data_IF_816074894959
#
_entry.id   IF_816074894959
#
_cell.length_a   1.000
_cell.length_b   1.000
_cell.length_c   1.000
_cell.angle_alpha   90.00
_cell.angle_beta   90.00
_cell.angle_gamma   90.00
#
_symmetry.space_group_name_H-M   'P 1'
#
loop_
_entity.id
_entity.type
_entity.pdbx_description
1 polymer ?
#
# COMPACT_ATOMS: atom_id res chain seq x y z
N UNK A 1 -0.37 -5.33 10.18
CA UNK A 1 -0.42 -4.26 9.26
C UNK A 1 -1.03 -4.95 8.47
N UNK A 2 -2.65 -3.82 7.58
CA UNK A 2 -3.02 -3.86 6.93
C UNK A 2 -2.85 -2.80 5.47
N UNK A 3 -2.82 -3.23 4.70
CA UNK A 3 -2.38 -2.30 3.27
C UNK A 3 -3.53 -2.47 2.07
N UNK A 4 -4.09 -1.79 2.03
CA UNK A 4 -5.50 -1.40 0.61
C UNK A 4 -4.87 -0.71 -0.43
N UNK A 5 -4.85 -1.70 -1.27
CA UNK A 5 -3.73 -0.21 -2.48
C UNK A 5 -5.01 -0.72 -4.17
N UNK A 6 -5.68 0.68 -4.23
CA UNK A 6 -6.26 0.59 -5.38
C UNK A 6 -5.42 1.23 -7.27
N UNK A 7 -5.41 0.32 -7.55
CA UNK A 7 -4.40 0.22 -8.85
C UNK A 7 -4.86 0.59 -9.96
N UNK A 8 -4.57 1.58 -10.62
CA UNK A 8 -5.14 1.82 -11.85
C UNK A 8 -5.04 1.02 -13.08
N UNK A 9 -5.48 -0.22 -13.04
CA UNK A 9 -4.84 -1.47 -14.29
C UNK A 9 -6.36 -2.54 -13.87
N UNK A 10 -6.48 -3.01 -15.21
CA UNK A 10 -7.31 -4.18 -15.00
C UNK A 10 -6.24 -5.58 -15.18
N UNK A 11 -5.35 -5.31 -15.45
CA UNK A 11 -4.06 -6.27 -15.96
C UNK A 11 -3.64 -7.22 -14.06
N UNK A 12 -3.96 -7.69 -14.15
CA UNK A 12 -3.95 -8.72 -12.68
C UNK A 12 -1.39 -8.92 -12.72
N UNK A 13 -1.47 -8.79 -13.96
CA UNK A 13 -0.01 -8.87 -13.43
C UNK A 13 0.75 -7.57 -13.31
N UNK A 14 0.45 -6.43 -13.90
CA UNK A 14 0.63 -5.43 -13.52
C UNK A 14 0.46 -5.11 -12.00
N UNK A 15 -0.76 -5.47 -11.73
CA UNK A 15 -1.17 -5.35 -10.00
C UNK A 15 -0.39 -5.98 -9.48
N UNK A 16 0.24 -7.15 -9.92
CA UNK A 16 1.12 -8.00 -8.72
C UNK A 16 2.51 -7.72 -8.78
N UNK A 17 2.91 -7.06 -9.93
CA UNK A 17 4.20 -6.37 -10.12
C UNK A 17 4.13 -4.93 -8.85
N UNK A 18 3.30 -4.29 -9.18
CA UNK A 18 2.85 -2.85 -8.22
C UNK A 18 2.67 -3.61 -6.70
N UNK A 19 2.31 -4.63 -6.36
CA UNK A 19 1.96 -5.25 -4.54
C UNK A 19 3.77 -5.54 -4.21
N UNK A 20 4.70 -6.25 -5.50
CA UNK A 20 5.91 -6.74 -5.15
C UNK A 20 6.59 -5.96 -5.17
N UNK A 21 6.44 -4.15 -5.90
CA UNK A 21 7.75 -3.56 -5.81
C UNK A 21 7.04 -2.81 -4.51
N UNK A 22 6.07 -2.73 -4.34
CA UNK A 22 5.67 -2.13 -2.53
C UNK A 22 6.12 -2.86 -1.50
N UNK A 23 6.23 -4.38 -1.54
CA UNK A 23 6.74 -4.77 -0.46
C UNK A 23 8.09 -5.13 -0.42
N UNK A 24 8.46 -4.67 -1.84
CA UNK A 24 10.49 -4.48 -1.64
C UNK A 24 10.66 -3.77 -0.63
N UNK A 25 10.15 -2.89 -0.44
CA UNK A 25 10.86 -1.79 0.92
C UNK A 25 10.80 -2.43 2.27
N UNK A 26 9.79 -3.95 2.58
CA UNK A 26 9.86 -3.88 3.34
C UNK A 26 10.87 -5.36 3.88
N UNK A 27 11.65 -5.31 4.84
CA UNK A 27 12.85 -6.39 4.99
C UNK A 27 11.86 -8.02 5.12
N UNK A 28 12.31 -8.57 4.25
CA UNK A 28 11.81 -10.02 3.91
C UNK A 28 11.62 -10.62 5.28
N UNK A 29 12.74 -10.81 6.08
CA UNK A 29 13.41 -11.30 7.17
C UNK A 29 12.57 -10.94 8.06
N UNK A 30 11.77 -10.07 8.04
CA UNK A 30 10.70 -9.59 9.49
C UNK A 30 9.67 -9.54 9.38
N UNK A 31 8.98 -10.51 8.05
CA UNK A 31 7.61 -10.64 7.65
C UNK A 31 7.74 -12.03 7.82
N UNK A 32 6.90 -12.69 9.10
CA UNK A 32 6.14 -13.13 9.83
C UNK A 32 4.93 -14.66 8.89
N UNK A 33 4.16 -13.22 8.45
CA UNK A 33 3.08 -14.14 7.51
C UNK A 33 2.27 -13.32 6.43
N UNK A 34 2.15 -13.56 5.78
CA UNK A 34 1.93 -12.75 4.37
C UNK A 34 0.77 -13.25 3.54
N UNK A 35 -0.39 -12.25 3.27
CA UNK A 35 -1.71 -13.27 2.77
C UNK A 35 -2.15 -11.87 1.82
N UNK A 36 -2.22 -11.88 0.23
CA UNK A 36 -2.73 -11.10 -0.46
C UNK A 36 -3.70 -11.79 -1.64
N UNK A 37 -4.55 -10.77 -2.00
CA UNK A 37 -5.56 -10.65 -2.61
C UNK A 37 -5.64 -9.80 -3.42
N UNK A 38 -5.82 -9.82 -4.95
CA UNK A 38 -6.31 -8.87 -6.14
C UNK A 38 -7.02 -9.28 -6.49
N UNK A 39 -8.08 -8.20 -6.57
CA UNK A 39 -9.60 -8.57 -7.73
C UNK A 39 -9.84 -7.24 -7.89
N UNK A 40 -10.39 -7.32 -8.72
CA UNK A 40 -10.97 -6.01 -9.82
C UNK A 40 -11.67 -5.47 -8.66
N UNK A 41 -12.37 -4.15 -8.79
CA UNK A 41 -12.81 -2.78 -7.75
C UNK A 41 -14.07 -3.03 -8.11
N UNK A 42 -15.23 -3.51 -7.56
CA UNK A 42 -16.56 -3.10 -8.01
C UNK A 42 -16.95 -2.08 -8.48
N UNK A 43 -16.37 -1.07 -8.47
CA UNK A 43 -17.14 0.07 -8.57
C UNK A 43 -16.58 0.82 -9.55
N UNK A 44 -15.19 0.53 -10.07
CA UNK A 44 -14.43 1.19 -11.07
C UNK A 44 -14.15 0.12 -12.02
N UNK A 45 -14.38 0.08 -13.32
CA UNK A 45 -13.81 -0.95 -14.08
C UNK A 45 -12.36 -1.25 -14.46
N UNK A 46 -11.46 0.10 -14.51
CA UNK A 46 -9.95 0.57 -14.17
C UNK A 46 -9.31 0.27 -13.67
N UNK A 47 -9.84 -0.18 -12.50
CA UNK A 47 -9.26 -0.46 -10.67
C UNK A 47 -9.10 -1.88 -10.54
N UNK A 48 -8.04 -1.68 -10.00
CA UNK A 48 -7.75 -3.66 -9.27
C UNK A 48 -7.53 -2.84 -7.87
N UNK A 49 -8.16 -3.96 -6.80
CA UNK A 49 -8.13 -3.44 -5.82
C UNK A 49 -7.05 -4.80 -5.61
N UNK A 50 -6.12 -4.53 -4.35
CA UNK A 50 -5.17 -5.69 -3.50
C UNK A 50 -5.31 -5.34 -2.40
N UNK A 51 -5.39 -6.16 -1.50
CA UNK A 51 -5.34 -6.54 0.35
C UNK A 51 -4.73 -7.27 0.34
N UNK A 52 -3.45 -6.80 1.47
CA UNK A 52 -2.35 -7.19 1.65
C UNK A 52 -2.50 -7.21 3.28
N UNK A 53 -2.80 -8.51 4.21
CA UNK A 53 -2.32 -8.42 5.35
C UNK A 53 -0.74 -9.54 5.75
N UNK A 54 -0.31 -8.48 7.07
CA UNK A 54 1.01 -8.80 7.37
C UNK A 54 1.04 -8.59 8.49
N UNK A 55 1.84 -9.42 8.82
CA UNK A 55 2.13 -10.11 10.72
C UNK A 55 3.92 -9.43 10.44
N UNK A 56 3.77 -8.85 11.15
CA UNK A 56 5.85 -8.68 11.45
C UNK A 56 6.11 -9.46 12.41
N UNK A 57 7.72 -9.57 12.79
CA UNK A 57 8.43 -10.23 13.72
C UNK A 57 8.27 -9.26 14.96
N UNK A 58 8.78 -8.09 13.84
CA UNK A 58 9.05 -6.68 14.73
C UNK A 58 8.02 -5.07 14.05
N UNK A 59 7.72 -4.41 14.97
CA UNK A 59 6.44 -3.45 14.10
C UNK A 59 7.93 -2.72 13.51
N UNK A 60 7.56 -1.60 12.81
CA UNK A 60 8.30 -1.34 11.85
C UNK A 60 9.06 0.23 12.74
N UNK A 61 10.27 -0.03 13.58
CA UNK A 61 10.29 1.44 13.91
C UNK A 61 10.46 2.77 13.20
N UNK A 62 10.32 4.41 13.35
CA UNK A 62 9.99 5.29 12.46
C UNK A 62 10.49 5.38 11.57
N UNK A 63 11.68 5.37 11.19
CA UNK A 63 12.72 5.06 10.10
C UNK A 63 12.11 4.39 8.98
N UNK A 64 11.92 2.89 9.15
CA UNK A 64 11.13 1.80 8.42
C UNK A 64 10.11 2.66 8.02
N UNK A 65 9.07 3.01 8.84
CA UNK A 65 8.23 3.26 8.53
C UNK A 65 7.83 4.44 7.81
N UNK A 66 8.91 5.51 8.15
CA UNK A 66 8.43 7.32 6.96
C UNK A 66 9.57 6.82 5.69
N UNK A 67 10.60 5.67 5.47
CA UNK A 67 11.12 5.32 4.40
C UNK A 67 9.98 4.48 3.69
N UNK A 68 9.06 3.56 4.22
CA UNK A 68 8.10 2.59 3.54
C UNK A 68 7.10 3.53 2.85
N UNK A 69 6.50 4.87 3.56
CA UNK A 69 5.55 5.94 2.88
C UNK A 69 6.09 6.35 2.09
N UNK A 70 7.35 7.08 2.24
CA UNK A 70 7.61 7.97 1.26
C UNK A 70 7.92 7.17 0.02
N UNK A 71 8.34 5.87 0.03
CA UNK A 71 8.01 4.67 -1.55
C UNK A 71 7.06 5.07 -1.98
N UNK A 72 6.20 5.07 -1.27
CA UNK A 72 4.66 5.27 -1.95
C UNK A 72 3.98 6.53 -2.46
N UNK A 73 3.98 7.27 -1.43
CA UNK A 73 3.78 8.88 -1.63
C UNK A 73 4.73 9.83 -0.94
N UNK A 74 4.05 10.96 -1.39
CA UNK A 74 4.60 12.11 -0.63
C UNK A 74 3.84 13.39 -0.07
N UNK A 75 2.75 12.15 0.15
CA UNK A 75 1.80 13.00 1.24
C UNK A 75 0.72 11.85 1.60
N UNK A 76 0.39 12.25 3.17
CA UNK A 76 -0.03 11.04 3.64
C UNK A 76 -1.40 12.08 4.86
N UNK A 77 -2.55 11.65 4.57
CA UNK A 77 -3.63 12.19 5.73
C UNK A 77 -3.60 11.01 6.83
N UNK A 78 -3.33 11.39 8.27
CA UNK A 78 -3.25 10.73 9.08
C UNK A 78 -4.66 10.18 10.28
N UNK A 79 -4.89 9.65 10.62
CA UNK A 79 -5.80 9.14 11.25
C UNK A 79 -5.71 8.43 12.44
N UNK A 80 -5.01 9.21 13.33
CA UNK A 80 -4.12 8.87 14.44
C UNK A 80 -2.85 8.47 14.47
N UNK A 81 -2.77 7.35 15.24
CA UNK A 81 -1.53 6.51 15.06
C UNK A 81 -1.05 5.61 13.91
N UNK A 82 -2.38 4.94 13.91
CA UNK A 82 -2.38 3.30 13.38
C UNK A 82 -3.07 3.54 12.40
N UNK A 83 -3.38 4.33 11.71
CA UNK A 83 -4.03 4.98 9.98
C UNK A 83 -3.33 5.47 9.43
N UNK A 84 -3.36 5.54 7.80
CA UNK A 84 -3.00 7.04 6.88
C UNK A 84 -3.03 6.05 5.67
N UNK A 85 -3.73 7.19 5.25
CA UNK A 85 -4.26 7.51 3.58
C UNK A 85 -3.27 8.26 2.84
N UNK A 86 -3.18 8.27 1.64
CA UNK A 86 -3.25 8.93 -0.01
C UNK A 86 -3.94 8.37 -1.08
N UNK A 87 -4.16 9.76 -1.51
CA UNK A 87 -5.04 9.53 -2.98
C UNK A 87 -4.66 10.98 -3.83
N UNK A 88 -4.56 10.48 -4.92
CA UNK A 88 -4.32 11.42 -6.31
C UNK A 88 -5.02 12.60 -6.50
N UNK A 89 -6.07 12.28 -5.84
CA UNK A 89 -7.19 13.60 -6.00
C UNK A 89 -6.45 14.62 -4.45
N UNK A 90 -5.73 14.29 -3.63
CA UNK A 90 -5.30 15.33 -2.42
C UNK A 90 -4.07 16.24 -3.34
N UNK A 91 -4.78 17.71 -3.25
CA UNK A 91 -3.68 18.80 -3.94
C UNK A 91 -2.49 18.44 -3.59
N UNK A 92 -1.35 18.66 -4.07
CA UNK A 92 -0.31 18.46 -4.75
C UNK A 92 0.69 16.87 -4.43
N UNK A 93 -0.54 15.85 -4.43
CA UNK A 93 -0.33 14.58 -4.02
C UNK A 93 0.96 13.93 -5.01
N UNK A 94 1.60 12.97 -5.00
CA UNK A 94 2.11 12.32 -6.13
C UNK A 94 2.34 10.48 -5.91
N UNK A 95 1.71 9.95 -6.13
CA UNK A 95 1.22 8.40 -5.50
C UNK A 95 2.65 7.67 -6.48
N UNK A 96 3.44 6.79 -6.33
CA UNK A 96 3.92 6.09 -7.60
C UNK A 96 3.12 4.71 -7.36
N UNK A 97 3.67 4.09 -8.55
CA UNK A 97 2.82 2.76 -8.58
C UNK A 97 1.42 2.78 -9.50
N UNK A 98 1.33 3.62 -10.12
CA UNK A 98 0.03 3.75 -10.70
C UNK A 98 -1.19 3.72 -9.33
N UNK A 99 -1.22 3.97 -8.55
CA UNK A 99 -2.33 4.03 -7.69
C UNK A 99 -3.14 5.05 -7.56
N UNK A 100 -4.69 4.77 -7.31
CA UNK A 100 -5.09 5.92 -7.71
C UNK A 100 -5.33 5.92 -5.73
N UNK A 101 -5.20 5.39 -5.14
CA UNK A 101 -5.29 5.59 -3.65
C UNK A 101 -4.53 4.20 -2.83
N UNK A 102 -4.28 4.76 -1.62
CA UNK A 102 -3.64 3.71 -0.83
C UNK A 102 -4.04 4.18 0.75
N UNK A 103 -4.40 3.20 1.83
CA UNK A 103 -4.58 3.10 2.92
C UNK A 103 -4.10 2.25 3.41
N UNK A 104 -3.39 2.56 5.11
CA UNK A 104 -2.21 1.63 5.10
C UNK A 104 -2.73 1.57 6.84
N UNK A 105 -2.87 0.73 7.72
CA UNK A 105 -3.16 0.37 8.79
C UNK A 105 -2.02 -0.66 9.91
N UNK A 106 -1.05 0.41 10.16
CA UNK A 106 0.17 -0.06 11.42
C UNK A 106 -0.85 -0.65 12.60
N UNK A 107 -0.74 -1.94 13.04
CA UNK A 107 -1.32 -2.55 13.81
C UNK A 107 -0.05 -2.60 14.95
#
# INVERSE_FOLDING_TARGET
MFIRLFIKTINKDEATEVVSKLLSYINEDNIKYKDISIEPYWKYEDITLSEIKLELYRPFNNNDRDDFLDSISNKWVYFGKEEVLSSEDMDNCKLNYNLEMVNIFFS
#
